data_IF_996634835222
#
_entry.id   IF_996634835222
#
_cell.length_a   1.000
_cell.length_b   1.000
_cell.length_c   1.000
_cell.angle_alpha   90.00
_cell.angle_beta   90.00
_cell.angle_gamma   90.00
#
_symmetry.space_group_name_H-M   'P 1'
#
loop_
_entity.id
_entity.type
_entity.pdbx_description
1 polymer ?
#
# COMPACT_ATOMS: atom_id res chain seq x y z
N UNK A 1 -18.62 -10.32 7.56
CA UNK A 1 -19.26 -11.13 6.34
C UNK A 1 -19.67 -12.41 6.37
N UNK A 2 -20.62 -12.53 6.51
CA UNK A 2 -21.44 -14.34 6.49
C UNK A 2 -22.05 -14.92 5.06
N UNK A 3 -21.94 -16.32 5.05
CA UNK A 3 -22.39 -16.71 4.06
C UNK A 3 -24.54 -16.53 4.06
N UNK A 4 -24.81 -15.80 3.23
CA UNK A 4 -26.34 -15.45 3.67
C UNK A 4 -26.51 -14.51 3.90
N UNK A 5 -25.43 -13.46 4.25
CA UNK A 5 -25.79 -12.18 4.79
C UNK A 5 -26.10 -11.17 3.62
N UNK A 6 -27.43 -10.35 3.91
CA UNK A 6 -28.18 -9.54 3.05
C UNK A 6 -26.97 -8.28 3.48
N UNK A 7 -26.70 -8.12 2.12
CA UNK A 7 -25.70 -6.46 2.04
C UNK A 7 -26.35 -5.68 1.35
N UNK A 8 -26.32 -4.62 1.71
CA UNK A 8 -27.38 -3.58 1.04
C UNK A 8 -26.49 -2.19 0.84
N UNK A 9 -26.62 -1.70 -0.55
CA UNK A 9 -26.03 -0.94 -1.20
C UNK A 9 -26.76 0.68 -1.17
N UNK A 10 -25.92 1.55 -0.69
CA UNK A 10 -26.80 2.57 -1.73
C UNK A 10 -27.35 4.07 -0.55
N UNK A 11 -27.56 5.17 -0.78
CA UNK A 11 -27.97 5.81 0.38
C UNK A 11 -28.66 5.52 1.12
N UNK A 12 -29.80 5.01 0.98
CA UNK A 12 -30.10 4.37 2.25
C UNK A 12 -30.03 2.93 3.17
N UNK A 13 -28.87 2.73 2.93
CA UNK A 13 -28.62 1.62 3.15
C UNK A 13 -28.50 1.94 4.90
N UNK A 14 -28.23 0.96 5.84
CA UNK A 14 -27.86 0.86 7.50
C UNK A 14 -26.63 1.01 7.26
N UNK A 15 -26.05 1.19 8.40
CA UNK A 15 -24.43 1.72 8.73
C UNK A 15 -24.12 0.22 9.58
N UNK A 16 -24.13 -0.72 8.68
CA UNK A 16 -23.83 -2.26 9.26
C UNK A 16 -22.73 -2.54 8.54
N UNK A 17 -21.72 -3.40 9.07
CA UNK A 17 -20.82 -4.08 8.12
C UNK A 17 -20.72 -4.75 7.38
N UNK A 18 -20.21 -4.26 5.90
CA UNK A 18 -20.26 -4.97 5.03
C UNK A 18 -21.07 -3.94 3.69
N UNK A 19 -22.23 -3.33 4.44
CA UNK A 19 -22.82 -2.11 3.45
C UNK A 19 -21.71 -1.22 3.05
N UNK A 20 -22.61 -0.59 1.82
CA UNK A 20 -21.40 0.07 1.01
C UNK A 20 -22.98 1.28 0.77
N UNK A 21 -22.32 2.22 1.11
CA UNK A 21 -23.13 3.81 1.40
C UNK A 21 -21.44 5.17 0.40
N UNK A 22 -22.53 5.71 0.45
CA UNK A 22 -21.94 7.33 -0.51
C UNK A 22 -21.19 7.80 0.93
N UNK A 23 -19.56 8.22 0.80
CA UNK A 23 -19.02 8.79 1.79
C UNK A 23 -19.74 9.52 2.99
N UNK A 24 -20.39 10.62 2.49
CA UNK A 24 -21.51 11.83 3.17
C UNK A 24 -22.84 11.35 4.15
N UNK A 25 -22.80 9.75 4.07
CA UNK A 25 -23.68 9.44 4.76
C UNK A 25 -23.42 8.60 5.99
N UNK A 26 -21.76 8.31 5.93
CA UNK A 26 -20.89 7.42 6.68
C UNK A 26 -20.51 8.30 7.72
N UNK A 27 -20.12 8.51 9.62
CA UNK A 27 -20.20 9.34 10.25
C UNK A 27 -18.32 9.48 10.25
N UNK A 28 -17.87 10.61 11.03
CA UNK A 28 -16.97 10.91 11.19
C UNK A 28 -15.76 9.76 11.96
N UNK A 29 -14.78 9.11 12.28
CA UNK A 29 -14.24 8.39 12.85
C UNK A 29 -14.31 6.90 12.08
N UNK A 30 -15.73 7.17 11.26
CA UNK A 30 -16.13 5.52 10.87
C UNK A 30 -14.94 4.50 10.14
N UNK A 31 -14.58 3.39 9.99
CA UNK A 31 -13.62 2.48 9.90
C UNK A 31 -14.54 2.20 8.25
N UNK A 32 -13.75 2.26 6.75
CA UNK A 32 -14.10 1.83 5.99
C UNK A 32 -13.38 1.25 4.88
N UNK A 33 -13.69 0.71 3.70
CA UNK A 33 -12.50 0.11 2.70
C UNK A 33 -13.06 0.00 1.36
N UNK A 34 -12.40 -0.49 0.59
CA UNK A 34 -12.95 -0.12 -0.81
C UNK A 34 -13.59 1.32 -1.61
N UNK A 35 -12.61 2.32 -0.65
CA UNK A 35 -12.81 3.69 -1.25
C UNK A 35 -13.14 4.08 -2.52
N UNK A 36 -13.99 4.74 -3.57
CA UNK A 36 -14.24 5.35 -4.79
C UNK A 36 -12.89 6.37 -4.46
N UNK A 37 -12.18 6.63 -5.21
CA UNK A 37 -11.52 7.90 -5.58
C UNK A 37 -12.14 9.24 -6.27
N UNK A 38 -13.07 8.76 -7.08
CA UNK A 38 -14.30 9.60 -8.33
C UNK A 38 -15.30 8.81 -8.19
N UNK A 39 -16.47 9.54 -8.06
CA UNK A 39 -17.87 8.52 -7.66
C UNK A 39 -18.32 7.71 -9.11
N UNK A 40 -18.21 6.55 -8.59
CA UNK A 40 -18.54 5.34 -9.83
C UNK A 40 -17.57 4.78 -10.26
N UNK A 41 -15.91 4.88 -9.58
CA UNK A 41 -15.11 4.21 -9.90
C UNK A 41 -14.76 2.87 -9.53
N UNK A 42 -15.95 2.10 -8.53
CA UNK A 42 -16.16 1.26 -8.37
C UNK A 42 -15.09 0.72 -6.99
N UNK A 43 -14.12 1.51 -6.53
CA UNK A 43 -13.40 1.09 -5.34
C UNK A 43 -11.99 1.04 -6.17
N UNK A 44 -10.95 1.92 -5.58
CA UNK A 44 -9.77 2.39 -5.59
C UNK A 44 -8.85 2.14 -4.59
N UNK A 45 -9.32 2.68 -3.08
CA UNK A 45 -8.01 2.75 -1.99
C UNK A 45 -8.61 1.57 -1.14
N UNK A 46 -7.98 0.91 0.12
CA UNK A 46 -7.62 0.07 1.17
C UNK A 46 -8.78 -0.86 0.60
N UNK A 47 -7.89 -1.84 -0.49
CA UNK A 47 -8.24 -3.25 -1.05
C UNK A 47 -7.58 -4.14 -0.49
N UNK A 48 -6.50 -4.00 0.00
CA UNK A 48 -5.08 -4.66 0.45
C UNK A 48 -6.16 -5.96 1.46
N UNK A 49 -5.37 -7.19 1.78
CA UNK A 49 -5.78 -7.85 2.74
C UNK A 49 -5.35 -7.01 4.45
N UNK A 50 -7.00 -7.25 5.57
CA UNK A 50 -7.09 -6.21 6.31
C UNK A 50 -6.15 -4.51 6.25
N UNK A 51 -6.27 -3.94 5.10
CA UNK A 51 -6.35 -2.23 5.04
C UNK A 51 -7.78 -1.74 5.61
N UNK A 52 -7.86 -0.51 5.94
CA UNK A 52 -8.67 0.40 6.29
C UNK A 52 -8.29 1.43 5.82
N UNK A 53 -9.49 2.01 5.82
CA UNK A 53 -9.57 3.64 5.59
C UNK A 53 -10.15 4.74 6.64
N UNK A 54 -9.70 5.67 7.32
CA UNK A 54 -10.95 6.32 8.00
C UNK A 54 -11.28 7.63 7.41
N UNK A 55 -12.39 7.80 7.59
CA UNK A 55 -13.08 9.34 7.62
C UNK A 55 -12.50 10.13 8.83
N UNK A 56 -12.35 11.39 8.71
CA UNK A 56 -11.66 11.76 9.30
C UNK A 56 -12.79 13.09 9.44
N UNK A 57 -13.08 13.69 8.18
CA UNK A 57 -13.92 15.27 8.23
C UNK A 57 -14.94 14.91 6.75
N UNK A 58 -16.00 15.63 7.12
CA UNK A 58 -16.76 16.26 5.72
C UNK A 58 -16.58 17.54 5.99
N UNK A 59 -16.32 18.38 5.13
CA UNK A 59 -16.30 20.03 4.47
C UNK A 59 -15.86 19.75 3.07
N UNK A 60 -17.03 20.68 2.35
CA UNK A 60 -17.82 20.28 1.58
C UNK A 60 -17.07 18.78 0.53
N UNK A 61 -15.81 18.38 0.69
CA UNK A 61 -15.50 16.86 0.12
C UNK A 61 -14.90 16.46 1.42
N UNK A 62 -15.10 15.13 1.50
CA UNK A 62 -14.35 14.33 2.45
C UNK A 62 -13.35 13.95 2.68
N UNK A 63 -12.56 13.81 3.99
CA UNK A 63 -11.04 14.07 4.27
C UNK A 63 -11.55 12.60 4.49
N UNK A 64 -10.23 11.40 4.21
CA UNK A 64 -10.15 10.39 4.15
C UNK A 64 -8.48 10.37 4.90
N UNK A 65 -8.37 9.29 5.52
CA UNK A 65 -7.37 8.56 6.09
C UNK A 65 -6.58 7.46 5.01
N UNK A 66 -5.62 7.52 4.39
CA UNK A 66 -5.38 5.64 3.76
C UNK A 66 -4.42 5.00 4.76
N UNK A 67 -4.14 3.80 4.01
CA UNK A 67 -3.67 2.62 5.07
C UNK A 67 -2.22 3.27 4.95
N UNK A 68 -1.62 4.04 4.23
CA UNK A 68 -0.62 4.59 4.40
C UNK A 68 0.03 6.05 5.39
N UNK A 69 -1.46 6.22 6.01
CA UNK A 69 -1.70 7.07 7.01
C UNK A 69 -1.79 8.64 6.34
N UNK A 70 -1.28 8.96 5.10
CA UNK A 70 -1.29 9.77 3.73
C UNK A 70 -2.63 10.35 4.25
N UNK A 71 -3.59 11.71 4.06
CA UNK A 71 -4.73 12.09 4.35
C UNK A 71 -5.08 12.58 2.76
N UNK A 72 -5.83 11.81 2.64
CA UNK A 72 -6.51 12.35 0.65
C UNK A 72 -8.07 12.96 0.96
N UNK A 73 -8.46 13.75 -0.07
CA UNK A 73 -9.70 14.54 -0.23
C UNK A 73 -10.82 14.07 -1.12
N UNK A 74 -11.59 13.72 -1.26
CA UNK A 74 -12.60 12.49 -1.76
C UNK A 74 -13.56 13.41 -2.06
N UNK A 75 -14.62 12.91 -3.17
CA UNK A 75 -15.79 13.59 -3.66
C UNK A 75 -16.47 13.31 -2.58
N UNK A 76 -17.48 13.91 -1.60
CA UNK A 76 -18.44 13.55 -1.28
C UNK A 76 -19.74 12.31 -1.13
N UNK A 77 -20.00 12.08 -2.61
CA UNK A 77 -20.53 11.35 -3.41
C UNK A 77 -19.78 10.01 -4.02
N UNK A 78 -18.83 9.69 -3.50
CA UNK A 78 -17.97 8.78 -3.36
C UNK A 78 -18.71 7.64 -2.86
N UNK A 79 -18.46 6.25 -3.00
CA UNK A 79 -18.61 5.46 -2.29
C UNK A 79 -17.92 4.05 -1.39
N UNK A 80 -18.50 3.72 0.00
CA UNK A 80 -17.33 3.43 0.48
C UNK A 80 -18.07 1.90 1.01
N UNK A 81 -17.15 0.62 1.38
CA UNK A 81 -17.87 -0.31 1.97
C UNK A 81 -17.23 0.23 3.69
N UNK A 82 -18.57 -0.66 4.52
CA UNK A 82 -18.45 -0.26 5.99
C UNK A 82 -17.42 -1.02 6.81
N UNK A 83 -16.25 -1.33 7.22
CA UNK A 83 -15.70 -2.16 8.03
C UNK A 83 -13.89 -2.00 7.49
N UNK A 84 -13.20 -2.78 7.54
CA UNK A 84 -12.01 -3.35 7.28
C UNK A 84 -12.37 -5.02 6.10
N UNK A 85 -11.20 -4.53 5.79
CA UNK A 85 -10.64 -5.74 4.20
C UNK A 85 -10.55 -7.32 5.28
N UNK A 86 -11.14 -8.26 5.21
CA UNK A 86 -10.53 -9.59 5.30
C UNK A 86 -9.66 -10.31 5.33
N UNK A 87 -8.94 -10.87 5.82
CA UNK A 87 -7.71 -12.12 5.92
C UNK A 87 -6.71 -10.69 6.46
N UNK A 88 -6.67 -10.03 7.44
CA UNK A 88 -5.64 -8.99 7.97
C UNK A 88 -4.75 -10.36 8.63
N UNK A 89 -3.71 -9.66 8.88
CA UNK A 89 -2.56 -10.88 10.08
C UNK A 89 -2.10 -11.75 9.23
N UNK A 90 -2.19 -11.42 7.65
CA UNK A 90 -1.33 -12.79 6.99
C UNK A 90 0.18 -12.02 6.32
N UNK A 91 0.76 -11.29 6.94
CA UNK A 91 1.98 -10.73 6.69
C UNK A 91 2.78 -10.99 8.39
N UNK A 92 1.97 -11.05 9.52
CA UNK A 92 3.06 -10.86 10.78
C UNK A 92 3.55 -12.56 10.64
N UNK A 93 3.19 -13.81 10.15
CA UNK A 93 3.85 -14.82 9.67
C UNK A 93 4.67 -14.86 8.74
N UNK A 94 6.20 -15.14 9.49
CA UNK A 94 7.54 -14.85 8.88
C UNK A 94 6.95 -16.14 7.55
N UNK A 95 7.66 -16.04 6.50
CA UNK A 95 7.62 -17.38 5.61
C UNK A 95 9.14 -17.97 5.70
N UNK A 96 9.29 -19.25 6.31
CA UNK A 96 10.48 -19.86 6.27
C UNK A 96 11.01 -20.57 5.53
N UNK A 97 10.55 -21.21 4.37
CA UNK A 97 11.01 -21.95 3.10
C UNK A 97 10.67 -21.04 2.06
N UNK A 98 11.65 -21.25 0.90
CA UNK A 98 11.66 -20.82 -0.41
C UNK A 98 10.61 -21.48 -1.11
N UNK A 99 10.28 -23.02 -1.23
CA UNK A 99 9.21 -23.21 -1.67
C UNK A 99 7.86 -22.47 -1.44
N UNK A 100 7.79 -21.89 -0.51
CA UNK A 100 6.41 -20.95 -0.01
C UNK A 100 6.22 -20.26 -0.72
N UNK A 101 7.63 -18.99 -0.97
CA UNK A 101 7.63 -17.84 -1.94
C UNK A 101 7.50 -18.32 -3.05
N UNK A 102 7.99 -19.34 -3.69
CA UNK A 102 8.12 -20.42 -5.15
C UNK A 102 6.20 -20.34 -5.36
N UNK A 103 5.38 -20.68 -4.57
CA UNK A 103 3.94 -20.77 -4.68
C UNK A 103 2.82 -19.67 -4.44
N UNK A 104 3.38 -18.75 -3.41
CA UNK A 104 2.71 -17.48 -2.90
C UNK A 104 3.28 -16.41 -4.80
N UNK A 105 4.30 -16.60 -5.86
CA UNK A 105 4.66 -15.72 -6.53
C UNK A 105 3.88 -16.15 -8.10
N UNK A 106 4.06 -17.91 -8.28
CA UNK A 106 3.45 -18.56 -9.23
C UNK A 106 2.11 -18.09 -9.39
N UNK A 107 1.31 -17.52 -8.73
CA UNK A 107 0.09 -17.03 -9.40
C UNK A 107 -0.04 -15.10 -8.97
N UNK A 108 1.13 -15.04 -9.34
CA UNK A 108 1.31 -13.54 -9.99
C UNK A 108 2.42 -13.36 -11.11
N UNK A 109 2.28 -11.88 -11.03
CA UNK A 109 3.84 -11.88 -12.17
C UNK A 109 4.59 -12.70 -11.52
N UNK A 110 5.69 -13.08 -12.57
CA UNK A 110 6.98 -13.75 -12.65
C UNK A 110 7.79 -12.87 -11.98
N UNK A 111 8.10 -12.34 -10.81
CA UNK A 111 9.46 -11.66 -10.04
C UNK A 111 9.82 -12.32 -8.88
N UNK A 112 10.16 -13.75 -9.19
CA UNK A 112 11.00 -14.17 -7.78
C UNK A 112 11.43 -15.54 -8.83
N UNK A 113 12.95 -15.88 -8.23
CA UNK A 113 13.63 -15.23 -7.44
C UNK A 113 14.10 -14.17 -8.18
N UNK A 114 14.94 -13.40 -6.85
CA UNK A 114 15.46 -12.51 -7.01
C UNK A 114 17.06 -12.13 -7.11
N UNK A 115 17.52 -12.18 -8.59
CA UNK A 115 19.36 -12.07 -8.47
C UNK A 115 19.65 -10.32 -7.93
N UNK A 116 20.72 -10.18 -7.16
CA UNK A 116 21.26 -9.16 -6.90
C UNK A 116 21.88 -8.40 -7.95
N UNK A 117 21.55 -8.01 -8.14
CA UNK A 117 22.91 -6.40 -9.38
C UNK A 117 24.24 -6.48 -9.24
N UNK A 118 24.65 -6.85 -7.79
CA UNK A 118 26.14 -7.19 -8.04
C UNK A 118 26.39 -8.06 -8.17
N UNK A 119 25.70 -9.37 -8.76
CA UNK A 119 25.82 -10.89 -8.78
C UNK A 119 26.30 -10.76 -10.36
N UNK A 120 25.65 -9.69 -11.14
CA UNK A 120 25.73 -9.87 -12.72
C UNK A 120 26.47 -9.08 -12.91
N UNK A 121 26.44 -9.88 -14.43
CA UNK A 121 28.20 -8.70 -15.36
C UNK A 121 27.79 -7.35 -15.51
N UNK A 122 28.65 -6.18 -16.02
CA UNK A 122 28.35 -5.00 -15.78
C UNK A 122 27.39 -4.73 -17.44
N UNK A 123 27.56 -5.81 -18.19
CA UNK A 123 26.62 -5.25 -19.44
C UNK A 123 25.10 -5.77 -18.86
N UNK A 124 24.83 -6.24 -17.80
CA UNK A 124 23.40 -6.79 -17.60
C UNK A 124 22.93 -5.89 -16.52
N UNK A 125 23.49 -5.25 -15.85
CA UNK A 125 23.12 -4.04 -14.50
C UNK A 125 24.66 -3.14 -14.21
N UNK A 126 23.95 -2.06 -14.12
CA UNK A 126 25.24 -0.78 -13.93
C UNK A 126 25.39 -1.08 -12.27
N UNK A 127 24.92 -2.26 -11.27
CA UNK A 127 26.30 -2.33 -10.09
C UNK A 127 26.74 -3.27 -10.94
N UNK A 128 26.67 -4.24 -11.65
CA UNK A 128 27.55 -5.53 -12.45
C UNK A 128 28.59 -5.56 -12.13
N UNK A 129 29.67 -6.46 -12.32
CA UNK A 129 30.97 -6.93 -12.22
C UNK A 129 32.22 -6.62 -11.31
N UNK A 130 33.45 -6.23 -12.18
CA UNK A 130 34.57 -6.01 -11.10
C UNK A 130 35.17 -7.68 -10.22
N UNK A 131 36.11 -7.45 -9.94
CA UNK A 131 36.83 -8.63 -9.08
C UNK A 131 36.17 -9.10 -7.91
N UNK A 132 35.79 -7.85 -6.88
CA UNK A 132 35.07 -7.97 -6.21
C UNK A 132 34.07 -7.41 -6.08
N UNK A 133 32.75 -8.02 -5.46
CA UNK A 133 31.39 -7.61 -5.19
C UNK A 133 31.00 -6.42 -4.32
N UNK A 134 30.65 -5.29 -5.36
CA UNK A 134 30.45 -4.04 -5.00
C UNK A 134 30.04 -3.22 -5.76
N UNK A 135 29.05 -1.91 -5.26
CA UNK A 135 28.66 -0.76 -6.17
C UNK A 135 29.36 -0.29 -7.47
N UNK A 136 30.60 0.53 -6.71
CA UNK A 136 31.64 1.02 -7.35
C UNK A 136 31.28 2.40 -7.10
N UNK A 137 30.10 3.49 -7.94
CA UNK A 137 29.30 4.06 -7.55
C UNK A 137 28.71 4.65 -5.94
N UNK A 138 27.88 5.38 -6.60
CA UNK A 138 26.78 6.09 -4.97
C UNK A 138 25.93 5.64 -5.39
N UNK A 139 24.76 4.38 -5.27
CA UNK A 139 23.82 3.70 -5.09
C UNK A 139 22.44 5.01 -4.74
N UNK A 140 22.94 6.12 -4.88
CA UNK A 140 21.51 6.86 -4.63
C UNK A 140 21.29 7.69 -6.31
N UNK A 141 20.58 7.16 -7.04
CA UNK A 141 20.17 8.01 -8.43
C UNK A 141 19.70 9.06 -8.56
N UNK A 142 19.34 9.72 -9.19
CA UNK A 142 18.57 11.50 -9.33
C UNK A 142 17.08 10.89 -9.98
N UNK A 143 16.26 11.31 -9.90
CA UNK A 143 14.79 11.35 -10.29
C UNK A 143 14.66 11.20 -11.99
N UNK A 144 15.50 12.20 -12.52
CA UNK A 144 15.43 12.25 -13.77
C UNK A 144 16.63 11.16 -14.79
N UNK A 145 17.29 10.22 -14.36
CA UNK A 145 18.12 9.50 -14.64
C UNK A 145 17.54 8.31 -15.72
N UNK A 146 17.77 8.29 -17.11
CA UNK A 146 17.29 7.42 -18.36
C UNK A 146 17.15 5.96 -17.31
N UNK A 147 16.07 5.38 -18.42
CA UNK A 147 15.79 4.20 -18.29
C UNK A 147 16.88 3.12 -18.83
N UNK A 148 17.18 1.94 -17.86
CA UNK A 148 18.69 1.53 -17.95
C UNK A 148 19.68 1.90 -16.39
N UNK A 149 19.42 3.23 -16.23
CA UNK A 149 20.76 3.98 -15.75
C UNK A 149 19.58 4.30 -14.32
N UNK A 150 18.56 4.26 -13.84
CA UNK A 150 17.66 4.16 -12.76
C UNK A 150 17.70 2.93 -12.02
N UNK A 151 18.66 2.68 -11.05
CA UNK A 151 18.90 1.85 -10.49
C UNK A 151 19.43 1.58 -9.14
N UNK A 152 18.93 1.15 -8.01
CA UNK A 152 19.28 1.37 -6.86
C UNK A 152 18.42 2.57 -5.98
N UNK A 153 18.53 3.08 -5.29
CA UNK A 153 17.90 4.18 -4.34
C UNK A 153 17.47 5.19 -5.03
N UNK A 154 16.45 5.48 -5.60
CA UNK A 154 15.83 6.22 -6.91
C UNK A 154 15.23 7.53 -5.78
N UNK A 155 16.36 9.07 -6.00
CA UNK A 155 16.08 10.22 -5.73
C UNK A 155 15.80 9.81 -3.81
N UNK A 156 15.91 8.87 -3.46
CA UNK A 156 16.44 8.98 -1.71
C UNK A 156 16.67 10.16 -0.88
N UNK A 157 14.96 10.68 -0.76
CA UNK A 157 15.86 11.77 0.70
C UNK A 157 16.68 11.76 1.99
N UNK A 158 16.50 10.45 2.42
CA UNK A 158 17.33 10.03 3.63
C UNK A 158 17.77 8.44 3.29
N UNK A 159 18.99 8.16 3.47
CA UNK A 159 19.39 6.92 3.51
C UNK A 159 19.77 6.47 5.10
N UNK A 160 20.24 5.43 5.23
CA UNK A 160 20.31 4.28 6.87
C UNK A 160 19.42 3.86 7.25
N UNK A 161 19.63 3.54 8.40
CA UNK A 161 18.59 2.78 9.45
C UNK A 161 18.30 3.99 10.43
N UNK A 162 16.78 4.09 10.25
CA UNK A 162 16.20 5.00 11.39
C UNK A 162 16.38 4.80 12.44
N UNK A 163 16.65 5.57 13.50
CA UNK A 163 16.94 5.48 14.98
C UNK A 163 16.78 6.59 16.02
N UNK A 164 16.22 6.39 17.62
CA UNK A 164 15.90 7.33 18.06
C UNK A 164 14.22 8.04 17.74
N UNK A 165 14.01 9.21 17.78
CA UNK A 165 13.30 9.47 17.57
C UNK A 165 12.39 10.16 16.64
N UNK A 166 13.16 10.07 15.58
CA UNK A 166 13.20 9.61 13.73
C UNK A 166 12.58 8.43 13.49
N UNK A 167 13.00 6.97 14.15
CA UNK A 167 11.86 6.04 13.99
C UNK A 167 10.82 5.61 14.91
N UNK A 168 10.60 6.72 16.18
CA UNK A 168 9.07 6.44 16.99
C UNK A 168 8.55 7.73 15.78
N UNK A 169 9.11 8.65 15.66
CA UNK A 169 7.71 9.81 14.70
C UNK A 169 7.29 8.84 13.66
N UNK A 170 8.17 8.03 12.48
CA UNK A 170 8.05 6.92 11.88
C UNK A 170 6.67 6.48 11.81
N UNK A 171 7.38 5.63 13.04
CA UNK A 171 5.56 4.67 13.09
C UNK A 171 5.32 5.04 14.12
N UNK A 172 4.64 6.11 14.68
CA UNK A 172 3.20 6.99 14.39
C UNK A 172 2.48 7.13 13.44
N UNK A 173 3.76 7.68 12.19
CA UNK A 173 2.82 8.20 11.49
C UNK A 173 2.22 7.06 10.20
N UNK A 174 3.09 5.57 10.76
CA UNK A 174 1.88 4.32 10.21
C UNK A 174 1.23 3.92 10.79
N UNK A 175 1.03 4.42 12.32
CA UNK A 175 -0.47 3.77 12.79
C UNK A 175 -1.17 5.05 13.44
N UNK A 176 -1.21 6.15 13.36
CA UNK A 176 -1.97 7.15 12.97
C UNK A 176 -2.78 6.51 12.02
#
# INVERSE_FOLDING_TARGET
MYTGQFVYCGKKANLMVGNVLPLRSIPEGAVVCNVEHHVGDRGVFARCSGDYAIVISHNPDIRVKLPSGAKKIVPSGCRAMIGQVAGGGRTEKPMLKAGNAYHKYRVKRNCWPKVRGVAMNPVEHPHGGGNHQHIGHASTVRRDAPPGQKVGLIAARRTGRLRGQAAATASKADKA
#
